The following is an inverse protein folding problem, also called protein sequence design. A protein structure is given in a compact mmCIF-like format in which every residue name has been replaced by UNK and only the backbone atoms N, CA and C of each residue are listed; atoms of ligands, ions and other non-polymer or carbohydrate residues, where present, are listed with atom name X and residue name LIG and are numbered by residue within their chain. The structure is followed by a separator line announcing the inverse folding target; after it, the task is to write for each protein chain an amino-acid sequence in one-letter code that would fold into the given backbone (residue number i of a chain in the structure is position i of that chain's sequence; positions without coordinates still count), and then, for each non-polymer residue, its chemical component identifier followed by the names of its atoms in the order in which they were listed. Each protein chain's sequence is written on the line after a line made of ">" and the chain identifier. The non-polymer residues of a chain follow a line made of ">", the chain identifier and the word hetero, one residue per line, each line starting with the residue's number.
data_IF_118553622136
#
_entry.id   IF_118553622136
#
_cell.length_a   1.000
_cell.length_b   1.000
_cell.length_c   1.000
_cell.angle_alpha   90.00
_cell.angle_beta   90.00
_cell.angle_gamma   90.00
#
_symmetry.space_group_name_H-M   'P 1'
#
loop_
_entity.id
_entity.type
_entity.pdbx_description
1 polymer ?
#
# COMPACT_ATOMS: atom_id res chain seq x y z
N UNK A 1 -1.90 -14.22 10.65
CA UNK A 1 -3.28 -13.70 10.32
C UNK A 1 -3.67 -12.72 10.58
N UNK A 2 -2.91 -12.37 11.70
CA UNK A 2 -3.12 -10.76 12.55
C UNK A 2 -2.85 -9.96 11.11
N UNK A 3 -1.99 -9.70 10.17
CA UNK A 3 -1.99 -8.57 9.76
C UNK A 3 -2.91 -8.34 8.37
N UNK A 4 -3.79 -9.67 8.02
CA UNK A 4 -4.61 -9.71 7.51
C UNK A 4 -5.59 -8.68 7.91
N UNK A 5 -6.88 -8.88 9.23
CA UNK A 5 -7.08 -8.16 10.17
C UNK A 5 -7.05 -7.03 9.56
N UNK A 6 -5.96 -6.00 10.09
CA UNK A 6 -6.01 -4.77 10.36
C UNK A 6 -5.84 -4.20 8.83
N UNK A 7 -5.95 -4.69 7.82
CA UNK A 7 -6.10 -4.12 6.71
C UNK A 7 -7.22 -4.37 6.26
N UNK A 8 -7.78 -5.34 6.57
CA UNK A 8 -9.53 -5.62 6.24
C UNK A 8 -10.14 -4.32 7.28
N UNK A 9 -10.04 -4.19 8.34
CA UNK A 9 -10.53 -3.40 9.37
C UNK A 9 -10.76 -1.53 9.12
N UNK A 10 -9.37 -1.43 8.51
CA UNK A 10 -8.89 0.15 7.78
C UNK A 10 -9.38 0.07 6.62
N UNK A 11 -9.96 -0.78 5.80
CA UNK A 11 -10.49 -0.51 4.30
C UNK A 11 -11.80 -1.14 4.81
N UNK A 12 -12.56 -1.01 5.79
CA UNK A 12 -13.74 -0.99 6.13
C UNK A 12 -14.41 0.25 6.29
N UNK A 13 -13.20 1.57 6.82
CA UNK A 13 -13.48 3.08 7.02
C UNK A 13 -14.65 4.11 6.64
N UNK A 14 -14.92 4.77 6.71
CA UNK A 14 -15.60 5.63 5.58
C UNK A 14 -14.15 6.67 4.80
N UNK A 15 -14.86 6.77 3.69
CA UNK A 15 -14.29 7.47 2.65
C UNK A 15 -12.55 6.55 2.50
N UNK A 16 -12.85 6.26 1.36
CA UNK A 16 -11.56 4.93 1.09
C UNK A 16 -10.65 5.19 0.49
N UNK A 17 -10.39 6.86 -0.19
CA UNK A 17 -9.49 7.39 -0.36
C UNK A 17 -8.65 8.47 0.64
N UNK A 18 -9.22 8.80 1.23
CA UNK A 18 -8.67 9.47 2.94
C UNK A 18 -8.11 8.19 3.53
N UNK A 19 -8.76 7.13 3.87
CA UNK A 19 -8.37 5.77 4.30
C UNK A 19 -6.51 5.60 3.98
N UNK A 20 -6.60 5.37 2.68
CA UNK A 20 -5.72 5.05 1.72
C UNK A 20 -4.65 5.89 2.10
N UNK A 21 -4.90 7.60 1.67
CA UNK A 21 -4.32 8.48 2.07
C UNK A 21 -3.31 8.90 3.53
N UNK A 22 -4.28 8.30 4.43
CA UNK A 22 -3.61 7.81 5.74
C UNK A 22 -2.75 7.28 6.37
N UNK A 23 -3.37 5.82 5.26
CA UNK A 23 -2.76 4.66 5.45
C UNK A 23 -1.27 4.71 5.14
N UNK A 24 -1.09 5.56 3.97
CA UNK A 24 0.46 6.01 2.87
C UNK A 24 1.15 6.76 4.07
N UNK A 25 0.78 7.63 4.91
CA UNK A 25 1.83 8.73 5.62
C UNK A 25 1.93 7.73 6.77
N UNK A 26 1.06 6.89 7.42
CA UNK A 26 1.64 5.72 8.38
C UNK A 26 2.88 5.25 8.09
N UNK A 27 2.67 4.49 7.19
CA UNK A 27 3.64 3.21 6.55
C UNK A 27 4.88 4.26 6.48
N UNK A 28 4.63 5.64 6.35
CA UNK A 28 6.22 6.48 5.85
C UNK A 28 6.42 6.58 6.91
N UNK A 29 6.06 7.06 7.95
CA UNK A 29 6.35 7.18 9.29
C UNK A 29 7.03 5.84 10.18
N UNK A 30 6.09 4.50 9.84
CA UNK A 30 6.66 3.32 10.63
C UNK A 30 7.78 3.18 9.71
N UNK A 31 7.97 2.88 8.39
CA UNK A 31 9.31 2.74 7.60
C UNK A 31 10.38 3.36 7.85
N UNK A 32 10.54 4.25 8.65
CA UNK A 32 11.68 5.53 8.94
C UNK A 32 11.67 5.71 10.51
N UNK A 33 11.16 4.70 11.22
CA UNK A 33 10.99 4.77 12.21
C UNK A 33 12.40 4.16 13.08
N UNK A 34 13.25 4.99 13.70
CA UNK A 34 14.86 4.77 14.24
C UNK A 34 14.47 3.65 15.18
N UNK A 35 13.41 3.12 16.03
CA UNK A 35 13.34 2.12 17.00
C UNK A 35 12.78 0.81 16.27
N UNK A 36 12.66 0.82 14.91
CA UNK A 36 12.15 -0.61 14.30
C UNK A 36 13.13 -0.35 12.56
N UNK A 37 12.74 -1.78 12.60
CA UNK A 37 14.15 -2.22 11.27
C UNK A 37 12.95 -1.16 10.01
N UNK A 38 14.20 -0.67 9.02
CA UNK A 38 13.39 0.24 8.05
C UNK A 38 12.58 -0.75 6.77
N UNK A 39 11.47 -0.40 6.70
CA UNK A 39 10.48 -0.94 5.41
C UNK A 39 9.59 -2.27 5.97
N UNK A 40 9.05 -2.26 5.51
CA UNK A 40 7.43 -3.76 5.42
C UNK A 40 8.35 -4.34 5.11
N UNK A 41 8.28 -6.02 5.82
CA UNK A 41 9.11 -7.37 5.69
C UNK A 41 8.43 -7.87 4.40
N UNK A 42 6.88 -7.66 3.50
CA UNK A 42 6.73 -8.22 2.70
C UNK A 42 6.37 -7.66 1.31
N UNK A 43 6.87 -6.44 1.50
CA UNK A 43 7.35 -5.35 0.64
C UNK A 43 8.29 -5.08 0.07
N UNK A 44 9.52 -5.97 0.96
CA UNK A 44 11.01 -5.97 0.54
C UNK A 44 11.83 -7.18 0.84
N UNK A 45 10.59 -8.39 1.07
CA UNK A 45 11.19 -9.66 0.99
C UNK A 45 11.50 -10.31 -0.86
N UNK A 46 12.02 -11.25 -0.38
CA UNK A 46 12.55 -11.77 -1.89
C UNK A 46 11.64 -11.58 -2.98
N UNK A 47 12.25 -10.41 -4.32
CA UNK A 47 11.39 -10.75 -4.93
C UNK A 47 11.32 -11.54 -6.04
N UNK A 48 12.67 -12.47 -6.22
CA UNK A 48 13.11 -13.51 -7.19
C UNK A 48 14.75 -14.04 -6.34
N UNK A 49 14.61 -15.51 -6.75
CA UNK A 49 15.60 -16.41 -6.03
C UNK A 49 16.54 -17.31 -6.69
N UNK A 50 17.67 -18.24 -6.36
CA UNK A 50 17.39 -19.41 -6.90
C UNK A 50 16.52 -20.42 -7.45
N UNK A 51 16.36 -21.44 -7.82
CA UNK A 51 15.26 -22.27 -8.23
C UNK A 51 14.52 -23.30 -6.36
N UNK A 52 15.87 -23.46 -5.87
CA UNK A 52 15.32 -23.66 -4.32
C UNK A 52 14.85 -22.88 -3.22
N UNK A 53 14.41 -21.61 -3.66
CA UNK A 53 13.76 -20.80 -2.97
C UNK A 53 12.57 -20.36 -3.56
N UNK A 54 12.26 -20.82 -4.61
CA UNK A 54 10.96 -20.37 -5.73
C UNK A 54 9.43 -20.24 -4.59
N UNK A 55 9.45 -21.24 -3.46
CA UNK A 55 8.42 -21.38 -3.22
C UNK A 55 8.24 -19.77 -2.26
N UNK A 56 9.45 -19.55 -1.55
CA UNK A 56 9.33 -18.22 -0.79
C UNK A 56 9.27 -17.20 -1.57
N UNK A 57 9.47 -17.01 -2.82
CA UNK A 57 9.20 -15.56 -3.79
C UNK A 57 8.04 -15.83 -3.71
N UNK A 58 7.12 -16.67 -4.48
CA UNK A 58 5.49 -17.03 -4.31
C UNK A 58 5.08 -16.88 -3.65
N UNK A 59 5.27 -17.20 -2.40
CA UNK A 59 4.74 -16.70 -1.12
C UNK A 59 4.51 -15.60 -0.62
N UNK A 60 5.59 -14.65 -0.61
CA UNK A 60 5.72 -12.93 -1.08
C UNK A 60 5.04 -12.48 -1.89
N UNK A 61 5.30 -12.58 -3.01
CA UNK A 61 4.51 -12.01 -4.22
C UNK A 61 2.78 -12.29 -3.96
N UNK A 62 2.57 -13.44 -3.69
CA UNK A 62 0.94 -14.16 -3.24
C UNK A 62 0.37 -13.13 -2.34
N UNK A 63 1.35 -12.73 -1.11
CA UNK A 63 0.82 -11.60 -0.02
C UNK A 63 1.01 -9.99 -0.42
N UNK A 64 2.11 -9.78 -1.40
CA UNK A 64 1.74 -8.64 -2.12
C UNK A 64 0.41 -8.64 -2.74
N UNK A 65 -0.18 -9.46 -4.06
CA UNK A 65 -1.55 -9.39 -4.62
C UNK A 65 -2.46 -9.28 -3.90
N UNK A 66 -2.38 -10.25 -2.63
CA UNK A 66 -3.56 -10.26 -1.93
C UNK A 66 -3.48 -9.05 -0.99
N UNK A 67 -2.94 -7.90 -0.55
CA UNK A 67 -3.11 -6.61 -0.21
C UNK A 67 -3.87 -6.00 -1.55
N UNK A 68 -3.29 -6.30 -2.70
CA UNK A 68 -3.59 -5.45 -4.02
C UNK A 68 -5.27 -5.74 -4.06
N UNK A 69 -5.52 -6.70 -4.55
CA UNK A 69 -6.77 -7.66 -4.06
C UNK A 69 -8.19 -6.82 -3.27
N UNK A 70 -7.32 -6.83 -2.25
CA UNK A 70 -8.52 -5.87 -1.35
C UNK A 70 -8.75 -4.48 -1.17
N UNK A 71 -7.58 -3.96 -1.78
CA UNK A 71 -8.02 -2.29 -1.89
C UNK A 71 -8.44 -2.03 -3.48
N UNK A 72 -8.39 -3.11 -4.15
CA UNK A 72 -8.80 -3.11 -5.81
C UNK A 72 -10.61 -3.02 -5.04
N UNK A 73 -10.92 -4.57 -4.08
CA UNK A 73 -12.49 -4.97 -3.69
C UNK A 73 -13.32 -3.64 -2.99
N UNK A 74 -12.44 -3.05 -2.05
CA UNK A 74 -12.81 -1.43 -1.15
C UNK A 74 -13.10 -0.23 -2.55
N UNK A 75 -12.34 -0.44 -3.38
CA UNK A 75 -12.67 0.70 -4.70
C UNK A 75 -13.41 0.95 -5.78
N UNK A 76 -14.26 -0.50 -5.94
CA UNK A 76 -14.88 -1.23 -6.84
C UNK A 76 -15.98 -0.47 -6.23
N UNK A 77 -15.98 -1.38 -5.27
CA UNK A 77 -17.13 -1.03 -4.09
C UNK A 77 -17.82 0.85 -4.12
N UNK A 78 -16.84 1.32 -3.18
CA UNK A 78 -16.61 2.75 -3.75
C UNK A 78 -17.36 3.38 -4.64
N UNK A 79 -16.72 3.01 -5.67
CA UNK A 79 -17.27 3.44 -7.17
C UNK A 79 -18.76 3.18 -7.59
N UNK A 80 -18.89 1.70 -7.33
CA UNK A 80 -20.70 1.49 -7.31
C UNK A 80 -21.39 2.68 -6.39
N UNK A 81 -21.05 2.61 -4.94
CA UNK A 81 -21.84 3.46 -4.18
C UNK A 81 -21.50 5.10 -4.49
N UNK A 82 -20.43 5.25 -5.72
CA UNK A 82 -20.39 6.74 -5.89
C UNK A 82 -19.44 7.53 -4.98
N UNK A 83 -18.90 7.31 -4.04
CA UNK A 83 -17.91 7.59 -3.35
C UNK A 83 -16.44 7.79 -4.10
N UNK A 84 -16.01 7.73 -5.05
CA UNK A 84 -15.16 7.66 -5.94
C UNK A 84 -16.15 8.26 -7.89
N UNK A 85 -15.08 8.86 -8.31
CA UNK A 85 -15.67 9.12 -10.43
C UNK A 85 -16.01 7.76 -10.63
N UNK A 86 -16.93 8.09 -11.64
CA UNK A 86 -17.34 6.71 -12.13
C UNK A 86 -16.34 6.05 -13.28
N UNK A 87 -15.69 6.80 -14.03
CA UNK A 87 -14.61 6.41 -14.83
C UNK A 87 -12.93 6.11 -13.74
N UNK A 88 -13.27 6.02 -12.64
CA UNK A 88 -12.05 5.80 -11.93
C UNK A 88 -11.77 4.08 -11.85
N UNK A 89 -10.71 3.57 -12.41
CA UNK A 89 -10.26 2.55 -12.16
C UNK A 89 -9.46 1.64 -10.92
N UNK A 90 -10.21 1.09 -10.03
CA UNK A 90 -9.48 0.66 -8.47
C UNK A 90 -8.88 -0.10 -8.91
N UNK A 91 -8.38 -1.02 -10.54
CA UNK A 91 -7.11 -1.62 -10.26
C UNK A 91 -6.36 -1.10 -9.96
N UNK A 92 -5.97 -0.01 -11.78
CA UNK A 92 -4.51 1.03 -11.08
C UNK A 92 -4.64 1.13 -10.12
N UNK A 93 -5.68 2.01 -9.35
CA UNK A 93 -5.39 3.07 -8.19
C UNK A 93 -4.75 2.03 -7.02
N UNK A 94 -5.13 0.69 -6.48
CA UNK A 94 -4.81 -0.54 -5.62
C UNK A 94 -3.71 -0.54 -6.28
N UNK A 95 -3.17 -0.58 -7.29
CA UNK A 95 -1.54 -1.20 -8.00
C UNK A 95 -0.73 0.05 -7.69
N UNK A 96 -0.82 1.52 -7.92
CA UNK A 96 -0.49 2.59 -7.54
C UNK A 96 -0.39 2.82 -6.16
N UNK A 97 -0.92 2.23 -5.06
CA UNK A 97 -0.91 3.01 -4.08
C UNK A 97 -0.20 1.62 -3.08
N UNK A 98 -0.39 0.26 -3.85
CA UNK A 98 0.71 -0.51 -3.57
C UNK A 98 2.15 -0.54 -4.00
N UNK A 99 1.94 0.04 -5.03
CA UNK A 99 3.49 0.45 -5.53
C UNK A 99 4.28 1.37 -4.75
N UNK A 100 3.68 2.66 -4.01
CA UNK A 100 4.05 3.77 -3.23
C UNK A 100 4.25 3.17 -1.88
N UNK A 101 3.51 1.92 -1.98
CA UNK A 101 4.15 1.53 -0.66
C UNK A 101 5.25 0.47 -0.50
N UNK A 102 5.81 0.10 -1.71
CA UNK A 102 6.55 -1.13 -1.74
C UNK A 102 7.87 0.01 -1.77
N UNK A 103 7.79 0.98 -2.57
CA UNK A 103 8.93 2.01 -3.05
C UNK A 103 9.68 2.58 -1.61
N UNK A 104 8.21 3.04 -0.95
CA UNK A 104 8.53 3.77 0.54
C UNK A 104 9.89 2.99 1.30
N UNK A 105 9.44 1.57 1.26
CA UNK A 105 9.66 0.48 1.73
C UNK A 105 11.19 -0.31 1.35
N UNK A 106 11.48 -0.08 0.59
CA UNK A 106 12.84 -0.15 -0.14
C UNK A 106 13.42 1.14 -0.20
N UNK A 107 13.31 1.96 -0.39
CA UNK A 107 14.10 3.51 0.01
C UNK A 107 13.86 3.98 1.31
N UNK A 108 13.40 3.22 2.34
CA UNK A 108 13.56 3.16 4.03
C UNK A 108 14.62 2.28 4.07
N UNK A 109 14.86 1.03 3.58
CA UNK A 109 16.10 0.39 3.52
C UNK A 109 17.25 0.72 3.11
N UNK A 110 17.18 1.59 2.00
CA UNK A 110 18.81 2.35 0.98
C UNK A 110 18.70 3.42 2.26
N UNK A 111 18.09 4.33 2.96
CA UNK A 111 18.63 5.08 4.12
C UNK A 111 17.78 6.52 4.33
N UNK A 112 16.19 6.32 3.09
CA UNK A 112 15.55 7.66 2.74
C UNK A 112 15.17 7.79 4.04
N UNK A 113 14.88 9.22 4.99
CA UNK A 113 14.43 9.13 6.47
C UNK A 113 12.78 9.74 6.27
N UNK A 114 12.46 10.23 7.22
CA UNK A 114 10.60 10.32 7.26
C UNK A 114 10.74 11.18 6.69
N UNK A 115 11.28 12.30 6.20
CA UNK A 115 10.59 13.38 5.35
C UNK A 115 10.55 12.73 4.37
N UNK A 116 11.65 12.48 3.32
CA UNK A 116 10.97 12.24 2.78
C UNK A 116 10.37 11.49 1.69
N UNK A 117 10.50 10.02 2.93
CA UNK A 117 8.71 9.28 2.73
C UNK A 117 7.35 9.90 2.80
N UNK A 118 7.57 10.91 4.21
CA UNK A 118 6.15 11.49 4.44
C UNK A 118 6.07 12.46 2.47
N UNK A 119 6.77 12.90 1.89
CA UNK A 119 6.72 13.91 0.49
C UNK A 119 6.26 12.47 -0.39
N UNK A 120 6.20 11.35 -0.24
CA UNK A 120 5.94 10.55 -1.43
C UNK A 120 4.42 9.70 -1.09
N UNK A 121 4.54 9.91 0.30
CA UNK A 121 3.08 9.45 0.82
C UNK A 121 2.22 10.76 0.33
N UNK A 122 2.43 12.33 0.64
CA UNK A 122 1.71 12.89 0.34
C UNK A 122 1.50 13.21 -1.55
N UNK A 123 2.20 13.33 -2.29
CA UNK A 123 1.94 13.22 -3.43
C UNK A 123 1.21 12.01 -3.81
N UNK A 124 1.15 10.97 -3.63
CA UNK A 124 0.43 9.77 -3.44
C UNK A 124 -1.04 9.93 -2.79
N UNK A 125 -1.37 10.62 -1.82
CA UNK A 125 -2.79 10.94 -1.13
C UNK A 125 -3.03 12.31 -2.32
N UNK A 126 -2.94 13.34 -2.96
CA UNK A 126 -3.14 14.23 -4.10
C UNK A 126 -3.81 13.47 -4.92
N UNK A 127 -2.68 12.66 -5.24
CA UNK A 127 -3.24 11.80 -6.41
C UNK A 127 -4.80 10.96 -6.12
N UNK A 128 -4.66 10.38 -4.81
CA UNK A 128 -6.19 9.73 -4.59
C UNK A 128 -7.32 10.77 -4.08
N UNK A 129 -7.00 12.18 -3.67
CA UNK A 129 -7.57 12.78 -3.14
C UNK A 129 -8.45 13.38 -5.19
N UNK A 130 -7.73 13.24 -6.09
CA UNK A 130 -8.22 13.97 -7.74
C UNK A 130 -9.20 12.36 -7.96
N UNK A 131 -9.67 11.70 -7.03
CA UNK A 131 -10.33 10.58 -7.51
C UNK A 131 -11.53 10.91 -6.87
N UNK A 132 -12.07 11.89 -6.11
CA UNK A 132 -13.08 11.93 -5.60
C UNK A 132 -14.45 12.70 -6.61
N UNK A 133 -15.66 12.71 -6.09
CA UNK A 133 -16.31 12.67 -7.41
C UNK A 133 -16.81 14.01 -7.94
#
# INVERSE_FOLDING_TARGET
>A
MAFSTLTDEMLSRPDPLDTLSTWLETQAALFSDPDHPPGCMISTAVLGCAVENDPLARMVAERREATIARIQARLARARMEGEIKADADPLTLARFVGAIIQGMSIQARDGAGRAELTALARLAAEELARQQP
#
